data_IF_323618042245
#
_entry.id   IF_323618042245
#
_cell.length_a   1.000
_cell.length_b   1.000
_cell.length_c   1.000
_cell.angle_alpha   90.00
_cell.angle_beta   90.00
_cell.angle_gamma   90.00
#
_symmetry.space_group_name_H-M   'P 1'
#
loop_
_entity.id
_entity.type
_entity.pdbx_description
1 polymer ?
#
# COMPACT_ATOMS: atom_id res chain seq x y z
N UNK A 1 1.03 52.48 -10.23
CA UNK A 1 1.24 52.80 -9.24
C UNK A 1 -0.04 53.30 -8.62
N UNK A 2 -0.93 52.64 -7.39
CA UNK A 2 -1.87 52.73 -6.25
C UNK A 2 -2.12 52.20 -5.62
N UNK A 3 -1.44 52.27 -4.07
CA UNK A 3 -1.56 51.70 -2.81
C UNK A 3 -3.16 52.15 -2.13
N UNK A 4 -3.88 51.39 -1.87
CA UNK A 4 -4.55 51.70 -0.35
C UNK A 4 -4.93 50.25 -0.26
N UNK A 5 -4.35 50.41 1.03
CA UNK A 5 -4.13 49.04 2.64
C UNK A 5 -5.21 49.75 3.56
N UNK A 6 -5.66 49.55 4.08
CA UNK A 6 -6.86 49.28 5.37
C UNK A 6 -7.27 47.52 5.55
N UNK A 7 -6.18 47.29 6.73
CA UNK A 7 -6.49 46.76 8.25
C UNK A 7 -8.13 46.55 8.64
N UNK A 8 -8.67 45.61 9.44
CA UNK A 8 -8.20 44.37 9.69
C UNK A 8 -9.28 44.05 10.51
N UNK A 9 -9.46 42.07 10.36
CA UNK A 9 -10.54 42.16 11.55
C UNK A 9 -10.19 40.66 11.73
N UNK A 10 -9.71 40.19 12.53
CA UNK A 10 -9.52 38.40 13.40
C UNK A 10 -10.99 38.70 13.67
N UNK A 11 -11.63 37.16 13.48
CA UNK A 11 -12.42 36.39 13.93
C UNK A 11 -11.77 34.60 14.12
N UNK A 12 -11.34 34.45 14.92
CA UNK A 12 -10.84 33.06 15.64
C UNK A 12 -12.12 32.43 15.74
N UNK A 13 -12.33 30.99 14.74
CA UNK A 13 -13.12 30.31 14.60
C UNK A 13 -12.81 28.96 15.62
N UNK A 14 -13.23 28.94 16.84
CA UNK A 14 -13.56 27.75 17.96
C UNK A 14 -13.95 26.76 17.61
N UNK A 15 -13.44 25.66 16.84
CA UNK A 15 -13.93 24.78 16.76
C UNK A 15 -13.97 23.67 17.56
N UNK A 16 -14.99 23.46 18.44
CA UNK A 16 -15.31 22.18 19.27
C UNK A 16 -15.15 21.32 19.07
N UNK A 17 -14.03 20.34 19.64
CA UNK A 17 -13.75 19.07 19.24
C UNK A 17 -14.42 17.58 20.81
N UNK A 18 -15.26 17.51 20.17
CA UNK A 18 -15.74 16.32 20.81
C UNK A 18 -15.61 14.79 20.18
N UNK A 19 -15.61 13.60 21.52
CA UNK A 19 -14.46 12.56 21.39
C UNK A 19 -15.27 11.75 20.78
N UNK A 20 -14.17 10.33 20.01
CA UNK A 20 -14.65 9.06 19.79
C UNK A 20 -13.87 8.49 20.59
N UNK A 21 -14.38 7.74 21.37
CA UNK A 21 -13.62 6.77 22.20
C UNK A 21 -12.81 5.58 21.76
N UNK A 22 -11.68 5.51 21.86
CA UNK A 22 -11.19 4.07 21.31
C UNK A 22 -11.93 3.19 22.41
N UNK A 23 -12.69 2.36 21.65
CA UNK A 23 -13.17 0.76 22.25
C UNK A 23 -11.57 -0.45 22.63
N UNK A 24 -11.15 -0.05 23.53
CA UNK A 24 -9.86 -1.00 24.38
C UNK A 24 -10.60 -1.56 24.93
N UNK A 25 -10.77 -3.46 24.09
CA UNK A 25 -10.76 -4.44 24.74
C UNK A 25 -9.75 -4.71 25.67
N UNK A 26 -10.12 -4.66 27.14
CA UNK A 26 -9.52 -4.81 27.89
C UNK A 26 -9.97 -5.68 29.03
N UNK A 27 -9.73 -6.74 29.46
CA UNK A 27 -10.02 -8.01 29.91
C UNK A 27 -10.74 -7.42 31.51
N UNK A 28 -11.73 -8.24 32.24
CA UNK A 28 -12.11 -8.60 33.39
C UNK A 28 -11.47 -8.51 34.32
N UNK A 29 -11.82 -8.47 35.32
CA UNK A 29 -11.65 -8.69 37.20
C UNK A 29 -10.69 -7.82 37.66
N UNK A 30 -11.14 -7.04 38.45
CA UNK A 30 -11.75 -6.73 40.03
C UNK A 30 -10.69 -6.77 41.01
N UNK A 31 -10.78 -6.41 42.34
CA UNK A 31 -11.90 -5.68 42.53
C UNK A 31 -10.92 -5.28 44.34
N UNK A 32 -11.44 -4.12 44.90
CA UNK A 32 -11.52 -3.95 46.05
C UNK A 32 -10.48 -3.50 46.93
N UNK A 33 -10.22 -2.77 47.85
CA UNK A 33 -9.24 -2.12 48.72
C UNK A 33 -9.05 -2.71 50.14
N UNK A 34 -7.89 -3.16 50.50
CA UNK A 34 -7.58 -2.94 52.29
C UNK A 34 -5.96 -2.85 52.55
N UNK A 35 -5.71 -2.02 53.07
CA UNK A 35 -4.64 -1.59 54.47
C UNK A 35 -4.33 -2.95 55.12
N UNK A 36 -2.63 -3.56 54.88
CA UNK A 36 -2.20 -3.33 56.60
C UNK A 36 -0.65 -4.24 55.96
N UNK A 37 0.07 -3.36 56.56
CA UNK A 37 1.77 -4.14 57.15
C UNK A 37 1.43 -5.21 58.07
N UNK A 38 2.05 -6.21 58.15
CA UNK A 38 3.70 -6.05 58.83
C UNK A 38 4.52 -7.16 57.78
N UNK A 39 6.00 -6.16 58.48
CA UNK A 39 6.88 -7.52 57.80
C UNK A 39 6.90 -8.82 57.73
N UNK A 40 7.90 -9.31 56.62
CA UNK A 40 8.42 -10.60 56.61
C UNK A 40 9.31 -10.70 54.88
N UNK A 41 10.16 -10.67 54.94
CA UNK A 41 12.10 -11.09 54.52
C UNK A 41 11.55 -11.24 53.17
N UNK A 42 12.83 -10.88 52.37
CA UNK A 42 13.20 -11.36 51.51
C UNK A 42 12.90 -10.46 49.95
N UNK A 43 14.60 -10.35 49.16
CA UNK A 43 14.94 -9.77 47.89
C UNK A 43 15.30 -8.40 47.58
N UNK A 44 16.08 -8.09 47.43
CA UNK A 44 16.44 -6.56 46.83
C UNK A 44 15.69 -6.27 45.05
N UNK A 45 15.44 -5.12 45.08
CA UNK A 45 14.76 -5.01 43.79
C UNK A 45 16.27 -4.71 42.76
N UNK A 46 16.29 -5.41 41.88
CA UNK A 46 17.08 -5.05 40.74
C UNK A 46 17.43 -3.93 40.00
N UNK A 47 18.74 -4.17 40.21
CA UNK A 47 19.24 -3.44 38.70
C UNK A 47 20.06 -4.30 37.93
N UNK A 48 18.72 -4.82 36.91
CA UNK A 48 19.05 -5.35 35.26
C UNK A 48 18.67 -4.43 34.55
N UNK A 49 19.54 -4.01 33.71
CA UNK A 49 19.58 -2.77 32.58
C UNK A 49 18.91 -3.45 31.60
N UNK A 50 17.39 -2.92 31.20
CA UNK A 50 17.74 -2.41 29.15
C UNK A 50 17.88 -4.19 28.38
N UNK A 51 17.08 -4.20 27.45
CA UNK A 51 17.46 -4.85 25.84
C UNK A 51 16.85 -5.84 25.84
N UNK A 52 15.25 -5.88 25.38
CA UNK A 52 15.06 -6.68 24.14
C UNK A 52 15.06 -8.24 23.64
N UNK A 53 13.79 -8.50 24.53
CA UNK A 53 13.82 -9.73 24.03
C UNK A 53 12.73 -9.25 22.79
N UNK A 54 13.25 -9.67 21.50
CA UNK A 54 12.26 -10.19 20.73
C UNK A 54 12.75 -11.51 19.43
N UNK A 55 12.35 -12.31 20.32
CA UNK A 55 10.85 -12.73 20.01
C UNK A 55 10.61 -12.52 18.09
N UNK A 56 10.73 -13.77 18.02
CA UNK A 56 11.12 -13.90 16.29
C UNK A 56 9.80 -14.02 16.30
N UNK A 57 9.23 -13.14 15.41
CA UNK A 57 8.25 -12.88 14.55
C UNK A 57 8.72 -13.30 13.02
N UNK A 58 9.22 -14.26 12.72
CA UNK A 58 9.12 -14.45 11.29
C UNK A 58 7.56 -13.62 10.32
N UNK A 59 7.78 -12.52 10.02
CA UNK A 59 7.09 -11.61 9.36
C UNK A 59 7.10 -12.19 7.60
N UNK A 60 5.94 -13.10 7.49
CA UNK A 60 6.10 -13.95 6.36
C UNK A 60 6.57 -12.49 5.26
N UNK A 61 7.66 -12.41 4.72
CA UNK A 61 8.15 -11.51 3.40
C UNK A 61 7.61 -12.42 2.39
N UNK A 62 5.79 -11.85 2.13
CA UNK A 62 5.80 -11.86 0.93
C UNK A 62 6.54 -11.65 -0.39
N UNK A 63 7.15 -12.73 -0.77
CA UNK A 63 8.14 -12.82 -1.95
C UNK A 63 7.69 -11.83 -3.03
N UNK A 64 8.25 -10.89 -3.08
CA UNK A 64 8.03 -9.73 -4.31
C UNK A 64 7.18 -10.55 -5.65
N UNK A 65 5.91 -10.52 -6.13
CA UNK A 65 5.56 -11.27 -6.94
C UNK A 65 7.03 -11.27 -8.33
N UNK A 66 6.95 -12.61 -8.68
CA UNK A 66 8.32 -12.71 -9.43
C UNK A 66 8.47 -12.24 -10.70
N UNK A 67 9.13 -11.27 -11.25
CA UNK A 67 9.07 -10.50 -12.43
C UNK A 67 8.44 -11.87 -13.51
N UNK A 68 7.28 -11.30 -14.15
CA UNK A 68 6.25 -12.00 -14.89
C UNK A 68 7.17 -12.30 -15.81
N UNK A 69 8.37 -13.17 -15.96
CA UNK A 69 8.52 -14.04 -16.91
C UNK A 69 7.46 -15.11 -17.64
N UNK A 70 6.53 -14.11 -18.71
CA UNK A 70 5.38 -14.42 -19.41
C UNK A 70 5.35 -16.07 -19.14
N UNK A 71 4.56 -16.36 -18.36
CA UNK A 71 3.93 -17.74 -17.74
C UNK A 71 4.11 -18.86 -19.35
N UNK A 72 5.07 -19.73 -19.54
CA UNK A 72 5.50 -20.54 -20.71
C UNK A 72 4.37 -21.36 -20.97
N UNK A 73 3.10 -21.68 -20.40
CA UNK A 73 2.14 -22.46 -20.47
C UNK A 73 1.04 -21.77 -21.70
N UNK A 74 -0.21 -22.44 -21.94
CA UNK A 74 -1.26 -21.76 -23.02
C UNK A 74 -1.98 -20.59 -22.16
N UNK A 75 -2.33 -20.00 -23.41
CA UNK A 75 -3.05 -18.67 -22.51
C UNK A 75 -4.84 -18.61 -23.19
N UNK A 76 -5.12 -18.17 -22.10
CA UNK A 76 -6.84 -18.02 -22.32
C UNK A 76 -7.28 -17.24 -23.53
N UNK A 77 -8.00 -17.94 -24.25
CA UNK A 77 -7.84 -16.79 -25.67
C UNK A 77 -8.96 -15.66 -25.32
N UNK A 78 -9.12 -14.33 -26.28
CA UNK A 78 -9.31 -13.30 -26.01
C UNK A 78 -11.00 -13.56 -25.63
N UNK A 79 -11.83 -14.13 -26.52
CA UNK A 79 -13.04 -14.72 -26.18
C UNK A 79 -13.73 -14.92 -25.00
N UNK A 80 -12.94 -16.27 -24.11
CA UNK A 80 -12.83 -16.26 -22.63
C UNK A 80 -12.07 -15.45 -21.90
N UNK A 81 -12.06 -14.38 -22.35
CA UNK A 81 -11.88 -13.43 -21.16
C UNK A 81 -13.05 -12.81 -20.76
N UNK A 82 -13.79 -13.04 -19.42
CA UNK A 82 -14.94 -13.16 -19.06
C UNK A 82 -14.47 -12.96 -17.30
N UNK A 83 -14.71 -12.17 -15.97
CA UNK A 83 -14.53 -12.27 -15.01
C UNK A 83 -16.00 -13.09 -14.50
N UNK A 84 -15.57 -13.37 -12.94
CA UNK A 84 -16.45 -14.09 -12.39
C UNK A 84 -17.83 -13.23 -11.96
N UNK A 85 -17.94 -11.82 -12.07
CA UNK A 85 -18.94 -10.90 -12.23
C UNK A 85 -18.47 -9.55 -13.05
N UNK A 86 -19.96 -9.63 -13.85
CA UNK A 86 -20.13 -8.61 -14.29
C UNK A 86 -19.32 -8.74 -16.13
N UNK A 87 -18.65 -7.25 -16.81
CA UNK A 87 -17.44 -7.50 -17.86
C UNK A 87 -16.53 -6.59 -17.78
N UNK A 88 -15.49 -7.23 -18.37
CA UNK A 88 -14.61 -5.86 -18.84
C UNK A 88 -14.55 -5.02 -19.74
N UNK A 89 -14.30 -3.70 -19.28
CA UNK A 89 -14.16 -2.63 -20.83
C UNK A 89 -12.86 -3.05 -21.33
N UNK A 90 -12.82 -2.53 -22.54
CA UNK A 90 -12.14 -2.51 -23.49
C UNK A 90 -11.08 -1.91 -23.61
N UNK A 91 -10.64 -1.51 -22.25
CA UNK A 91 -8.92 -1.04 -21.95
C UNK A 91 -8.34 -2.34 -20.94
N UNK A 92 -9.67 -2.91 -20.00
CA UNK A 92 -9.15 -4.31 -19.31
C UNK A 92 -8.77 -5.64 -20.61
N UNK A 93 -9.47 -5.88 -21.22
CA UNK A 93 -9.79 -6.60 -22.40
C UNK A 93 -8.39 -6.43 -23.00
N UNK A 94 -8.14 -5.18 -23.44
CA UNK A 94 -6.74 -4.77 -24.29
C UNK A 94 -5.28 -5.45 -23.37
N UNK A 95 -5.47 -5.07 -21.99
CA UNK A 95 -4.73 -5.57 -20.61
C UNK A 95 -4.13 -7.37 -20.96
N UNK A 96 -5.88 -7.35 -21.03
CA UNK A 96 -5.37 -9.27 -20.57
C UNK A 96 -5.30 -9.94 -21.67
N UNK A 97 -5.13 -9.30 -23.27
CA UNK A 97 -4.91 -10.27 -24.47
C UNK A 97 -3.68 -10.66 -23.94
N UNK A 98 -3.23 -12.04 -23.88
CA UNK A 98 -2.19 -12.70 -24.31
C UNK A 98 -1.75 -12.96 -22.71
N UNK A 99 -2.52 -12.87 -22.28
CA UNK A 99 -1.47 -12.10 -20.69
C UNK A 99 -1.99 -13.48 -19.23
N UNK A 100 -3.47 -13.79 -19.68
CA UNK A 100 -3.89 -14.83 -18.99
C UNK A 100 -3.52 -16.34 -19.15
N UNK A 101 -3.06 -17.25 -18.03
CA UNK A 101 -2.37 -17.99 -18.28
C UNK A 101 -3.59 -19.60 -18.18
N UNK A 102 -3.56 -20.05 -18.35
CA UNK A 102 -4.84 -21.17 -18.04
C UNK A 102 -5.29 -21.29 -16.96
N UNK A 103 -6.54 -21.43 -16.36
CA UNK A 103 -6.99 -22.03 -14.84
C UNK A 103 -6.60 -20.51 -13.98
N UNK A 104 -5.80 -19.18 -14.50
CA UNK A 104 -5.91 -18.50 -13.87
C UNK A 104 -6.85 -17.32 -13.94
N UNK A 105 -7.67 -16.88 -12.87
CA UNK A 105 -8.79 -15.82 -12.98
C UNK A 105 -8.06 -14.31 -13.63
N UNK A 106 -9.29 -14.37 -15.15
CA UNK A 106 -8.46 -13.02 -15.46
C UNK A 106 -8.35 -11.02 -14.76
N UNK A 107 -9.62 -11.47 -13.39
CA UNK A 107 -9.28 -10.19 -12.73
C UNK A 107 -8.31 -10.30 -11.97
N UNK A 108 -7.60 -11.38 -11.59
CA UNK A 108 -6.31 -11.54 -11.05
C UNK A 108 -5.63 -10.87 -11.40
N UNK A 109 -4.90 -11.01 -12.86
CA UNK A 109 -4.25 -10.53 -14.00
C UNK A 109 -4.63 -9.06 -13.66
N UNK A 110 -5.73 -8.53 -13.80
CA UNK A 110 -5.69 -7.08 -14.29
C UNK A 110 -5.48 -6.68 -13.08
N UNK A 111 -6.18 -7.01 -11.85
CA UNK A 111 -6.19 -6.41 -10.50
C UNK A 111 -4.43 -6.09 -9.84
N UNK A 112 -3.29 -7.35 -10.75
CA UNK A 112 -2.15 -6.73 -10.92
C UNK A 112 -1.34 -5.94 -11.52
N UNK A 113 -2.32 -5.54 -12.54
CA UNK A 113 -2.19 -4.43 -13.69
C UNK A 113 -2.49 -2.93 -13.15
N UNK A 114 -3.93 -2.94 -12.75
CA UNK A 114 -3.81 -1.62 -11.61
C UNK A 114 -3.23 -1.32 -10.52
N UNK A 115 -2.53 -2.72 -9.69
CA UNK A 115 -1.36 -2.25 -8.55
C UNK A 115 -0.47 -1.94 -8.91
N UNK A 116 0.17 -2.10 -10.27
CA UNK A 116 1.13 -1.14 -11.13
C UNK A 116 0.98 0.02 -11.22
N UNK A 117 -0.26 0.40 -11.41
CA UNK A 117 -0.24 1.68 -11.94
C UNK A 117 -0.70 2.53 -10.24
N UNK A 118 -0.93 1.78 -9.46
CA UNK A 118 -1.03 2.39 -8.33
C UNK A 118 0.49 2.91 -7.42
N UNK A 119 0.87 1.87 -7.69
CA UNK A 119 2.40 1.54 -7.18
C UNK A 119 3.56 2.76 -7.91
N UNK A 120 2.92 3.31 -9.34
CA UNK A 120 3.90 4.00 -10.09
C UNK A 120 3.66 5.58 -9.90
N UNK A 121 1.72 5.82 -9.54
CA UNK A 121 1.36 6.51 -8.73
C UNK A 121 2.13 7.49 -7.53
N UNK A 122 2.05 6.11 -6.79
CA UNK A 122 2.35 6.86 -5.08
C UNK A 122 3.78 6.75 -4.96
N UNK A 123 4.41 6.29 -5.93
CA UNK A 123 6.30 6.11 -5.64
C UNK A 123 6.43 7.65 -6.78
N UNK A 124 5.56 8.20 -7.58
CA UNK A 124 5.94 9.25 -8.42
C UNK A 124 5.62 10.77 -7.89
N UNK A 125 4.74 10.10 -7.06
CA UNK A 125 4.05 11.53 -5.90
C UNK A 125 5.12 11.63 -4.91
N UNK A 126 5.84 10.45 -4.38
CA UNK A 126 6.63 10.71 -3.07
C UNK A 126 7.93 10.87 -3.65
N UNK A 127 8.34 10.49 -4.57
CA UNK A 127 9.79 10.97 -5.54
C UNK A 127 9.94 10.13 -6.86
N UNK A 128 9.44 11.46 -7.41
CA UNK A 128 9.76 11.33 -8.92
C UNK A 128 11.37 10.34 -9.46
N UNK A 129 12.62 10.67 -8.90
CA UNK A 129 13.52 9.70 -9.24
C UNK A 129 13.91 8.18 -8.80
N UNK A 130 13.22 8.13 -7.54
CA UNK A 130 12.81 6.93 -7.45
C UNK A 130 12.08 5.93 -8.22
N UNK A 131 10.60 6.34 -9.15
CA UNK A 131 9.71 5.92 -9.63
C UNK A 131 10.57 5.45 -10.97
N UNK A 132 11.41 6.42 -11.44
CA UNK A 132 12.17 6.53 -12.77
C UNK A 132 13.50 5.16 -12.36
N UNK A 133 13.60 5.45 -11.44
CA UNK A 133 15.04 3.65 -10.96
C UNK A 133 14.47 2.57 -10.83
N UNK A 134 13.18 2.71 -10.51
CA UNK A 134 12.35 1.16 -10.30
C UNK A 134 11.60 0.99 -11.44
N UNK A 135 11.61 1.68 -12.39
CA UNK A 135 10.75 1.62 -13.82
C UNK A 135 12.18 0.67 -14.41
N UNK A 136 13.08 1.72 -14.69
CA UNK A 136 14.49 1.31 -15.12
C UNK A 136 15.17 0.09 -14.96
N UNK A 137 14.66 -0.56 -13.34
CA UNK A 137 15.59 -1.78 -13.00
C UNK A 137 14.37 -2.71 -12.84
N UNK A 138 13.09 -2.28 -13.56
CA UNK A 138 12.19 -3.24 -13.52
C UNK A 138 11.66 -3.76 -12.35
N UNK A 139 12.04 -3.15 -11.61
CA UNK A 139 11.10 -3.50 -9.80
C UNK A 139 9.40 -2.96 -9.69
N UNK A 140 8.73 -2.65 -10.62
CA UNK A 140 7.49 -2.60 -10.86
C UNK A 140 6.84 -3.35 -12.04
N UNK A 141 6.31 -4.94 -11.49
CA UNK A 141 6.36 -5.94 -12.04
C UNK A 141 4.85 -5.34 -12.95
N UNK A 142 4.77 -5.87 -14.35
CA UNK A 142 3.50 -5.35 -15.06
C UNK A 142 3.41 -3.80 -15.48
N UNK A 143 4.63 -3.01 -15.14
CA UNK A 143 4.26 -1.52 -15.28
C UNK A 143 4.36 -0.81 -17.52
N UNK A 144 4.96 -1.43 -17.52
CA UNK A 144 4.77 -1.07 -19.42
C UNK A 144 3.69 -1.73 -20.41
N UNK A 145 3.02 -2.42 -19.72
CA UNK A 145 1.79 -3.22 -20.00
C UNK A 145 0.22 -2.47 -19.28
N UNK A 146 0.87 -1.93 -18.21
CA UNK A 146 -0.02 -1.32 -17.56
C UNK A 146 -0.29 0.05 -17.75
N UNK A 147 0.71 0.49 -18.17
CA UNK A 147 0.74 2.17 -18.41
C UNK A 147 0.15 2.46 -19.72
N UNK A 148 0.98 1.10 -20.81
CA UNK A 148 0.18 0.93 -21.99
C UNK A 148 -1.35 1.26 -22.94
N UNK A 149 -2.22 0.45 -21.47
CA UNK A 149 -3.37 0.10 -21.05
C UNK A 149 -4.87 0.75 -20.19
N UNK A 150 -4.35 0.58 -19.48
CA UNK A 150 -4.51 0.65 -17.85
C UNK A 150 -4.62 2.72 -17.21
N UNK A 151 -3.11 2.97 -17.39
CA UNK A 151 -2.99 4.40 -16.85
C UNK A 151 -2.17 4.81 -17.83
N UNK A 152 -2.90 5.38 -18.72
CA UNK A 152 -1.28 6.16 -20.43
C UNK A 152 -1.03 7.37 -19.51
N UNK A 153 -1.89 8.31 -18.57
CA UNK A 153 -1.06 9.33 -18.16
C UNK A 153 0.52 9.31 -17.52
N UNK A 154 0.53 7.91 -17.04
CA UNK A 154 2.10 7.74 -17.06
C UNK A 154 3.17 7.39 -17.85
N UNK A 155 2.60 6.84 -19.32
CA UNK A 155 3.32 6.93 -20.21
C UNK A 155 5.09 8.04 -20.54
N UNK A 156 4.74 9.29 -20.01
CA UNK A 156 6.05 10.10 -19.45
C UNK A 156 6.97 9.26 -18.90
N UNK A 157 6.35 8.84 -17.85
CA UNK A 157 7.59 8.05 -16.80
C UNK A 157 8.47 7.24 -17.19
N UNK A 158 7.50 6.37 -18.39
CA UNK A 158 8.01 5.43 -18.97
C UNK A 158 9.17 5.63 -20.11
N UNK A 159 8.94 6.65 -21.05
CA UNK A 159 9.69 7.57 -21.49
C UNK A 159 11.25 8.04 -21.11
N UNK A 160 10.93 8.46 -20.04
CA UNK A 160 12.02 9.58 -19.25
C UNK A 160 13.04 8.30 -18.46
N UNK A 161 12.43 7.37 -18.39
CA UNK A 161 13.17 5.72 -17.89
C UNK A 161 13.86 4.71 -18.90
N UNK A 162 13.45 5.54 -19.53
CA UNK A 162 14.11 4.90 -21.18
C UNK A 162 13.60 3.25 -21.29
N UNK A 163 12.48 3.15 -20.76
CA UNK A 163 11.60 1.53 -20.91
C UNK A 163 11.15 1.76 -22.24
N UNK A 164 10.27 2.69 -22.78
CA UNK A 164 9.79 2.89 -23.80
C UNK A 164 10.60 3.91 -25.05
N UNK A 165 10.60 4.33 -26.36
CA UNK A 165 10.66 5.01 -26.81
C UNK A 165 10.09 6.15 -27.45
#
# INVERSE_FOLDING_TARGET
MSVVRARSSTAAVLLTAAVLLAAGCSGSDGGADAEKRPSGAASSPSAGKDGGGAGGTDGERAAPPAPDKAAKGPKVPTSELTPATGTFSKKQKKYLVDRVPEGTDPAAILEAGTAACERIATVADADRKAVLSALKAGEIANAKPAVEHLCPEYEPLLKAAGVIE
#
